data_IF_801306613033
#
_entry.id   IF_801306613033
#
_cell.length_a   1.000
_cell.length_b   1.000
_cell.length_c   1.000
_cell.angle_alpha   90.00
_cell.angle_beta   90.00
_cell.angle_gamma   90.00
#
_symmetry.space_group_name_H-M   'P 1'
#
loop_
_entity.id
_entity.type
_entity.pdbx_description
1 polymer ?
#
# COMPACT_ATOMS: atom_id res chain seq x y z
N UNK A 1 -11.72 -16.55 -54.79
CA UNK A 1 -12.08 -15.68 -53.90
C UNK A 1 -11.76 -15.51 -52.87
N UNK A 2 -13.10 -16.14 -52.00
CA UNK A 2 -13.61 -16.22 -50.73
C UNK A 2 -12.85 -16.77 -50.19
N UNK A 3 -11.29 -17.76 -50.12
CA UNK A 3 -10.54 -18.17 -49.27
C UNK A 3 -9.64 -17.08 -48.96
N UNK A 4 -9.15 -16.51 -50.09
CA UNK A 4 -8.27 -15.54 -49.37
C UNK A 4 -8.66 -14.07 -48.62
N UNK A 5 -10.43 -14.25 -49.02
CA UNK A 5 -10.78 -13.14 -47.71
C UNK A 5 -11.10 -13.55 -46.14
N UNK A 6 -11.30 -15.02 -46.40
CA UNK A 6 -11.25 -15.48 -45.37
C UNK A 6 -10.09 -15.69 -44.28
N UNK A 7 -8.64 -15.91 -45.70
CA UNK A 7 -7.44 -15.75 -44.92
C UNK A 7 -6.91 -14.06 -44.03
N UNK A 8 -7.54 -13.24 -44.76
CA UNK A 8 -7.12 -12.14 -44.13
C UNK A 8 -8.44 -11.32 -43.23
N UNK A 9 -8.96 -12.06 -43.33
CA UNK A 9 -10.45 -11.84 -41.73
C UNK A 9 -9.30 -12.64 -40.65
N UNK A 10 -9.30 -13.89 -41.07
CA UNK A 10 -8.44 -14.71 -40.01
C UNK A 10 -7.18 -14.04 -39.51
N UNK A 11 -6.43 -13.39 -39.95
CA UNK A 11 -5.53 -12.80 -39.82
C UNK A 11 -5.54 -11.42 -39.26
N UNK A 12 -6.89 -10.56 -39.76
CA UNK A 12 -6.93 -9.70 -38.80
C UNK A 12 -7.69 -9.46 -37.50
N UNK A 13 -8.16 -10.68 -37.39
CA UNK A 13 -8.71 -11.40 -36.39
C UNK A 13 -7.89 -11.77 -34.96
N UNK A 14 -6.79 -12.54 -35.70
CA UNK A 14 -5.60 -12.67 -34.62
C UNK A 14 -5.07 -11.21 -34.27
N UNK A 15 -4.70 -10.60 -35.27
CA UNK A 15 -3.61 -9.17 -34.53
C UNK A 15 -4.50 -8.84 -33.70
N UNK A 16 -5.73 -8.29 -34.00
CA UNK A 16 -6.63 -7.72 -32.63
C UNK A 16 -6.52 -8.49 -31.98
N UNK A 17 -6.27 -10.03 -31.60
CA UNK A 17 -6.38 -10.46 -30.36
C UNK A 17 -5.22 -10.08 -29.88
N UNK A 18 -4.24 -10.59 -30.61
CA UNK A 18 -2.66 -10.09 -29.79
C UNK A 18 -2.86 -8.79 -29.17
N UNK A 19 -3.22 -7.92 -29.79
CA UNK A 19 -3.74 -6.48 -29.51
C UNK A 19 -3.73 -6.30 -27.74
N UNK A 20 -5.62 -6.78 -28.20
CA UNK A 20 -6.26 -6.99 -27.03
C UNK A 20 -5.57 -7.52 -25.31
N UNK A 21 -5.07 -8.63 -25.80
CA UNK A 21 -4.30 -9.37 -25.00
C UNK A 21 -2.80 -8.75 -23.91
N UNK A 22 -2.25 -7.81 -25.26
CA UNK A 22 -1.00 -6.80 -24.97
C UNK A 22 -1.68 -6.07 -23.81
N UNK A 23 -2.92 -5.23 -24.23
CA UNK A 23 -3.39 -4.06 -23.48
C UNK A 23 -3.92 -4.97 -21.90
N UNK A 24 -4.27 -6.45 -21.86
CA UNK A 24 -4.85 -6.93 -20.59
C UNK A 24 -3.71 -7.25 -19.63
N UNK A 25 -2.66 -7.47 -20.12
CA UNK A 25 -1.63 -7.55 -19.45
C UNK A 25 -1.20 -6.12 -19.03
N UNK A 26 -0.75 -5.01 -19.80
CA UNK A 26 -0.21 -4.03 -19.20
C UNK A 26 -1.31 -3.77 -18.13
N UNK A 27 -2.75 -3.42 -18.49
CA UNK A 27 -3.87 -3.29 -17.17
C UNK A 27 -3.06 -4.26 -16.07
N UNK A 28 -3.13 -5.17 -15.44
CA UNK A 28 -2.90 -6.45 -14.75
C UNK A 28 -1.32 -5.84 -14.09
N UNK A 29 -0.69 -5.48 -14.76
CA UNK A 29 1.27 -4.72 -13.99
C UNK A 29 0.81 -3.79 -13.89
N UNK A 30 -0.56 -2.60 -13.96
CA UNK A 30 -0.60 -1.46 -13.51
C UNK A 30 -1.09 -1.60 -12.05
N UNK A 31 -2.10 -2.72 -12.08
CA UNK A 31 -2.45 -2.88 -10.81
C UNK A 31 -1.88 -3.90 -9.76
N UNK A 32 -1.07 -4.63 -10.37
CA UNK A 32 0.43 -4.68 -9.23
C UNK A 32 0.90 -4.14 -8.94
N UNK A 33 1.73 -3.07 -9.80
CA UNK A 33 2.11 -2.04 -9.12
C UNK A 33 1.60 -0.79 -7.94
N UNK A 34 0.29 -0.82 -8.83
CA UNK A 34 -0.68 0.10 -7.35
C UNK A 34 -0.63 -0.43 -6.22
N UNK A 35 -0.38 -1.60 -5.98
CA UNK A 35 -0.57 -2.34 -5.01
C UNK A 35 0.97 -2.71 -4.12
N UNK A 36 1.87 -2.60 -4.97
CA UNK A 36 3.30 -2.90 -4.40
C UNK A 36 3.57 -1.42 -3.78
N UNK A 37 3.28 -0.37 -4.46
CA UNK A 37 2.97 1.34 -4.01
C UNK A 37 2.56 1.01 -3.16
N UNK A 38 1.60 1.09 -2.68
CA UNK A 38 0.55 1.08 -1.34
C UNK A 38 0.74 0.26 -0.16
N UNK A 39 1.69 -0.81 -0.23
CA UNK A 39 2.22 -1.58 0.34
C UNK A 39 3.30 -0.97 1.04
N UNK A 40 4.14 -0.08 0.04
CA UNK A 40 5.66 0.42 0.67
C UNK A 40 5.06 1.87 1.28
N UNK A 41 3.91 2.71 0.54
CA UNK A 41 3.19 3.74 1.63
C UNK A 41 2.84 3.43 3.01
N UNK A 42 2.27 2.31 3.23
CA UNK A 42 1.74 1.67 4.47
C UNK A 42 2.93 1.78 5.51
N UNK A 43 3.69 0.78 5.05
CA UNK A 43 5.50 0.87 5.31
C UNK A 43 5.55 1.97 5.96
N UNK A 44 5.95 2.64 5.26
CA UNK A 44 6.33 3.89 5.23
C UNK A 44 5.87 5.05 6.73
N UNK A 45 4.67 4.94 6.68
CA UNK A 45 3.60 5.74 8.12
C UNK A 45 3.43 4.90 8.57
N UNK A 46 3.41 3.81 9.32
CA UNK A 46 2.90 2.85 9.96
C UNK A 46 4.69 2.57 10.89
N UNK A 47 4.17 3.10 12.28
CA UNK A 47 5.51 2.88 13.05
C UNK A 47 5.97 1.45 13.20
N UNK A 48 7.13 1.41 13.86
CA UNK A 48 7.77 -0.04 13.68
C UNK A 48 7.46 -0.67 14.67
N UNK A 49 6.89 -0.10 15.86
CA UNK A 49 5.88 -1.14 16.80
C UNK A 49 4.91 -1.81 16.52
N UNK A 50 4.35 -1.21 15.35
CA UNK A 50 2.97 -1.78 14.79
C UNK A 50 3.05 -3.27 14.25
N UNK A 51 3.75 -3.97 14.34
CA UNK A 51 4.30 -5.14 14.39
C UNK A 51 3.04 -5.61 13.54
N UNK A 52 1.99 -5.79 13.82
CA UNK A 52 0.55 -6.31 13.59
C UNK A 52 0.72 -5.93 11.64
N UNK A 53 0.54 -4.79 11.96
CA UNK A 53 0.19 -3.69 10.81
C UNK A 53 1.33 -4.04 9.48
N UNK A 54 2.37 -3.94 9.65
CA UNK A 54 3.86 -4.64 9.38
C UNK A 54 3.82 -5.93 8.58
N UNK A 55 3.13 -7.11 9.53
CA UNK A 55 3.47 -8.46 9.03
C UNK A 55 1.87 -8.55 8.10
N UNK A 56 0.91 -8.11 8.58
CA UNK A 56 -0.49 -7.75 7.46
C UNK A 56 0.22 -7.30 6.00
N UNK A 57 0.93 -6.16 5.88
CA UNK A 57 1.20 -5.52 4.44
C UNK A 57 2.43 -6.77 4.01
N UNK A 58 3.22 -7.00 4.43
CA UNK A 58 3.75 -8.17 4.21
C UNK A 58 3.48 -9.37 3.64
N UNK A 59 2.72 -9.71 4.35
CA UNK A 59 1.70 -11.00 4.13
C UNK A 59 0.63 -10.66 2.62
N UNK A 60 0.43 -9.74 2.43
CA UNK A 60 -0.29 -8.70 1.40
C UNK A 60 0.48 -8.90 -0.34
N UNK A 61 2.02 -7.99 -0.15
CA UNK A 61 2.78 -8.24 -0.90
C UNK A 61 2.92 -9.82 -1.46
N UNK A 62 3.36 -10.70 -0.11
CA UNK A 62 3.54 -11.67 -0.33
C UNK A 62 2.52 -12.73 -1.61
N UNK A 63 1.17 -12.52 -1.23
CA UNK A 63 -0.08 -12.71 -2.04
C UNK A 63 0.21 -12.45 -3.77
N UNK A 64 0.12 -11.04 -3.42
CA UNK A 64 0.10 -10.07 -4.67
C UNK A 64 1.21 -10.72 -5.66
N UNK A 65 2.52 -11.02 -5.22
CA UNK A 65 3.26 -11.55 -5.93
C UNK A 65 3.06 -12.77 -6.44
N UNK A 66 2.57 -13.51 -5.51
CA UNK A 66 2.00 -15.19 -5.96
C UNK A 66 0.83 -14.96 -7.30
N UNK A 67 0.21 -13.66 -6.87
CA UNK A 67 -0.96 -13.84 -7.93
C UNK A 67 -0.55 -13.56 -9.37
N UNK A 68 0.87 -12.19 -9.31
CA UNK A 68 1.84 -12.19 -10.90
C UNK A 68 2.01 -13.21 -11.02
N UNK A 69 2.98 -14.05 -10.23
CA UNK A 69 4.16 -15.20 -10.65
C UNK A 69 2.66 -16.37 -11.14
N UNK A 70 1.77 -16.32 -11.08
CA UNK A 70 0.52 -17.64 -11.11
C UNK A 70 -0.01 -16.88 -12.74
N UNK A 71 -0.50 -15.25 -13.19
CA UNK A 71 -0.66 -14.60 -14.03
C UNK A 71 0.53 -14.87 -15.29
N UNK A 72 1.89 -14.46 -15.20
CA UNK A 72 2.42 -14.77 -15.88
C UNK A 72 2.43 -16.21 -16.90
N UNK A 73 2.03 -16.97 -16.25
CA UNK A 73 1.82 -18.43 -16.61
C UNK A 73 0.72 -18.94 -16.87
N UNK A 74 -0.19 -17.96 -17.54
CA UNK A 74 -0.95 -17.69 -18.19
C UNK A 74 -0.74 -17.25 -19.90
N UNK A 75 0.01 -17.04 -20.22
CA UNK A 75 -0.10 -16.81 -21.37
C UNK A 75 0.26 -17.53 -22.49
N UNK A 76 0.55 -18.79 -22.14
CA UNK A 76 1.08 -19.49 -22.91
C UNK A 76 -0.07 -20.36 -23.89
N UNK A 77 -1.72 -20.07 -23.70
CA UNK A 77 -2.41 -20.45 -24.46
C UNK A 77 -4.10 -19.76 -24.43
N UNK A 78 -4.39 -19.35 -25.61
CA UNK A 78 -5.70 -18.29 -25.86
C UNK A 78 -6.57 -19.28 -25.33
N UNK A 79 -7.09 -20.18 -24.85
CA UNK A 79 -8.12 -21.26 -24.64
C UNK A 79 -8.92 -20.26 -23.18
N UNK A 80 -10.51 -21.41 -22.99
CA UNK A 80 -11.32 -20.72 -22.30
C UNK A 80 -10.84 -21.02 -21.23
N UNK A 81 -10.39 -21.99 -20.60
CA UNK A 81 -9.73 -22.80 -19.03
C UNK A 81 -8.91 -21.61 -18.87
N UNK A 82 -7.85 -20.87 -19.88
CA UNK A 82 -7.00 -20.04 -19.57
C UNK A 82 -7.34 -18.49 -19.35
N UNK A 83 -8.55 -18.03 -19.88
CA UNK A 83 -9.19 -17.35 -19.72
C UNK A 83 -10.09 -17.22 -18.53
N UNK A 84 -10.58 -18.38 -17.86
CA UNK A 84 -11.43 -18.08 -17.24
C UNK A 84 -10.04 -18.16 -15.96
N UNK A 85 -8.98 -19.21 -16.18
CA UNK A 85 -7.74 -18.62 -15.20
C UNK A 85 -7.50 -17.70 -14.59
N UNK A 86 -7.33 -16.06 -15.55
CA UNK A 86 -6.88 -14.80 -15.52
C UNK A 86 -8.17 -14.45 -15.32
N UNK A 87 -8.99 -14.70 -15.51
CA UNK A 87 -10.58 -13.86 -14.75
C UNK A 87 -10.52 -14.07 -12.71
N UNK A 88 -9.86 -15.20 -12.85
CA UNK A 88 -9.91 -15.58 -11.78
C UNK A 88 -8.96 -14.92 -10.65
N UNK A 89 -7.74 -15.21 -11.48
CA UNK A 89 -6.93 -14.24 -10.68
C UNK A 89 -6.61 -12.60 -10.75
N UNK A 90 -7.47 -12.10 -11.92
CA UNK A 90 -7.85 -10.61 -11.85
C UNK A 90 -9.57 -10.48 -10.39
N UNK A 91 -9.38 -11.52 -10.37
CA UNK A 91 -10.73 -10.97 -9.17
C UNK A 91 -9.85 -11.10 -7.77
N UNK A 92 -9.16 -12.15 -8.08
CA UNK A 92 -7.98 -12.49 -6.69
C UNK A 92 -7.28 -11.06 -6.50
N UNK A 93 -6.72 -10.34 -7.43
CA UNK A 93 -6.11 -9.12 -7.25
C UNK A 93 -6.83 -8.23 -7.25
N UNK A 94 -8.33 -7.34 -7.31
CA UNK A 94 -8.99 -6.96 -7.18
C UNK A 94 -9.30 -7.00 -5.38
N UNK A 95 -9.60 -8.21 -4.95
CA UNK A 95 -9.80 -8.40 -3.79
C UNK A 95 -8.60 -8.04 -2.33
N UNK A 96 -7.17 -8.11 -3.25
CA UNK A 96 -6.29 -7.50 -2.24
C UNK A 96 -5.67 -6.20 -2.61
N UNK A 97 -6.37 -5.27 -3.85
CA UNK A 97 -6.37 -4.44 -4.20
C UNK A 97 -7.44 -3.41 -2.34
N UNK A 98 -8.10 -4.27 -2.53
CA UNK A 98 -9.30 -3.26 -1.46
C UNK A 98 -8.86 -3.73 0.03
N UNK A 99 -8.39 -5.14 0.05
CA UNK A 99 -7.86 -5.29 1.47
C UNK A 99 -6.33 -4.20 2.01
N UNK A 100 -5.53 -3.77 0.61
CA UNK A 100 -4.48 -3.06 0.92
C UNK A 100 -4.84 -1.49 1.32
N UNK A 101 -6.06 -1.33 0.93
CA UNK A 101 -6.73 0.13 1.53
C UNK A 101 -7.37 -0.07 2.65
N UNK A 102 -7.98 -1.19 3.37
CA UNK A 102 -8.11 -1.36 4.57
C UNK A 102 -7.03 -1.15 5.80
N UNK A 103 -5.86 -2.30 4.58
CA UNK A 103 -4.25 -1.75 6.04
C UNK A 103 -4.33 -0.34 6.15
N UNK A 104 -4.26 0.15 4.87
CA UNK A 104 -3.60 1.88 4.57
C UNK A 104 -4.71 3.05 5.78
N UNK A 105 -6.03 2.38 5.63
CA UNK A 105 -7.09 3.50 6.42
C UNK A 105 -6.49 3.49 7.94
N UNK A 106 -6.20 1.81 8.42
CA UNK A 106 -6.33 1.65 9.30
C UNK A 106 -4.49 2.36 9.57
N UNK A 107 -3.27 2.25 8.93
CA UNK A 107 -2.27 2.70 9.46
C UNK A 107 -2.55 4.33 9.34
N UNK A 108 -3.06 4.59 8.69
CA UNK A 108 -3.19 6.76 8.25
C UNK A 108 -3.62 6.52 10.08
N UNK A 109 -5.06 6.18 10.06
CA UNK A 109 -5.74 6.63 11.37
C UNK A 109 -5.19 6.33 12.79
N UNK A 110 -3.64 5.53 12.77
CA UNK A 110 -2.82 5.37 13.86
C UNK A 110 -1.36 6.13 13.92
N UNK A 111 -1.13 6.33 12.74
CA UNK A 111 0.37 7.66 12.82
C UNK A 111 -0.75 9.48 12.76
N UNK A 112 -2.18 8.99 12.62
CA UNK A 112 -2.74 10.45 13.07
C UNK A 112 -2.81 10.85 14.58
N UNK A 113 -3.13 9.71 15.25
CA UNK A 113 -3.75 9.62 16.94
C UNK A 113 -2.13 9.65 17.60
N UNK A 114 -1.33 9.19 17.13
CA UNK A 114 0.13 9.55 17.36
C UNK A 114 0.58 10.65 17.49
N UNK A 115 0.47 11.64 16.30
CA UNK A 115 0.95 12.42 16.01
C UNK A 115 0.03 13.72 17.19
N UNK A 116 -1.16 13.26 17.45
CA UNK A 116 -2.06 14.00 18.40
C UNK A 116 -1.71 13.95 19.63
N UNK A 117 -1.33 12.81 20.20
CA UNK A 117 -0.71 12.51 21.79
C UNK A 117 0.69 13.21 21.68
N UNK A 118 1.59 13.48 21.19
CA UNK A 118 2.92 14.11 21.00
C UNK A 118 2.75 15.74 21.01
N UNK A 119 1.81 15.94 20.57
CA UNK A 119 0.96 17.53 20.36
C UNK A 119 1.34 18.00 21.91
N UNK A 120 -0.21 17.72 22.26
CA UNK A 120 -0.47 17.40 23.10
C UNK A 120 0.61 17.52 24.65
N UNK A 121 1.41 16.51 24.39
CA UNK A 121 2.87 16.69 25.55
C UNK A 121 3.47 17.72 25.44
N UNK A 122 3.65 18.72 24.23
CA UNK A 122 4.54 19.41 23.79
C UNK A 122 3.70 20.89 24.85
N UNK A 123 2.63 20.57 24.64
CA UNK A 123 1.52 22.13 25.04
C UNK A 123 2.00 21.94 26.77
N UNK A 124 2.02 20.78 27.89
CA UNK A 124 1.78 20.86 29.22
C UNK A 124 3.05 21.43 29.57
N UNK A 125 4.55 21.80 28.93
CA UNK A 125 5.85 21.79 29.04
C UNK A 125 5.98 23.07 29.45
N UNK A 126 5.56 24.15 29.35
CA UNK A 126 5.65 25.66 29.50
C UNK A 126 4.98 26.36 30.57
N UNK A 127 4.74 25.71 31.86
CA UNK A 127 3.92 26.34 33.07
C UNK A 127 4.82 26.18 34.28
N UNK A 128 6.43 25.52 34.65
CA UNK A 128 6.83 25.83 35.36
C UNK A 128 8.14 26.09 36.12
N UNK A 129 8.42 27.43 35.06
CA UNK A 129 9.29 28.15 35.24
C UNK A 129 9.15 29.82 35.49
N UNK A 130 8.16 30.19 36.48
CA UNK A 130 8.31 31.10 37.46
C UNK A 130 7.41 31.46 38.97
N UNK A 131 8.53 30.83 39.76
CA UNK A 131 8.40 31.36 41.23
C UNK A 131 9.72 30.67 41.95
N UNK A 132 10.88 31.06 41.33
CA UNK A 132 11.76 31.04 42.02
C UNK A 132 12.32 32.32 43.52
N UNK A 133 12.00 32.39 44.19
CA UNK A 133 11.67 33.18 45.28
C UNK A 133 13.26 33.44 45.27
N UNK A 134 13.58 35.18 45.85
CA UNK A 134 14.72 35.57 45.50
C UNK A 134 15.42 35.10 47.30
N UNK A 135 16.65 34.86 47.31
CA UNK A 135 17.52 34.71 48.80
C UNK A 135 16.68 36.09 48.97
N UNK A 136 16.20 36.27 50.26
CA UNK A 136 16.48 37.40 51.06
C UNK A 136 17.19 37.53 52.47
N UNK A 137 18.83 38.20 52.35
CA UNK A 137 19.88 38.47 52.99
C UNK A 137 19.40 39.20 53.74
N UNK A 138 19.28 39.26 54.96
CA UNK A 138 18.44 40.12 56.00
C UNK A 138 20.38 40.16 57.11
N UNK A 139 20.97 41.52 56.47
CA UNK A 139 22.14 41.54 57.97
C UNK A 139 21.60 41.89 59.23
N UNK A 140 22.90 41.30 59.81
CA UNK A 140 22.66 41.95 61.41
C UNK A 140 22.32 40.58 62.41
N UNK A 141 22.93 40.04 63.43
CA UNK A 141 23.68 40.85 64.64
C UNK A 141 24.99 40.42 65.13
N UNK A 142 25.99 40.83 65.19
CA UNK A 142 26.31 41.19 66.56
C UNK A 142 26.73 40.43 68.17
N UNK A 143 27.69 39.31 67.43
CA UNK A 143 28.24 39.00 69.23
C UNK A 143 30.22 39.27 69.05
N UNK A 144 30.52 39.98 70.12
CA UNK A 144 31.56 40.26 70.78
C UNK A 144 32.77 40.84 69.85
#
# INVERSE_FOLDING_TARGET
MENRSLHDQIANSHLSLEFMMEQYRNQMDILFEHVDSNCRKILTITDPRRRDIRYQTFALSNRVESIRERFDRTFDSPDETTRNRQRHLLLSLLVEINRTQEIYSIARHYASVDLRSRADEDFDADDTKENAKPPSHSDEDDQN
#
